data_IF_564652258589
#
_entry.id   IF_564652258589
#
_cell.length_a   1.000
_cell.length_b   1.000
_cell.length_c   1.000
_cell.angle_alpha   90.00
_cell.angle_beta   90.00
_cell.angle_gamma   90.00
#
_symmetry.space_group_name_H-M   'P 1'
#
loop_
_entity.id
_entity.type
_entity.pdbx_description
1 polymer ?
#
# COMPACT_ATOMS: atom_id res chain seq x y z
N UNK A 1 39.24 -40.74 -53.34
CA UNK A 1 40.12 -40.15 -52.28
C UNK A 1 40.16 -38.86 -52.67
N UNK A 2 40.66 -37.94 -51.86
CA UNK A 2 40.62 -36.27 -51.51
C UNK A 2 40.51 -35.40 -52.61
N UNK A 3 38.97 -35.00 -52.20
CA UNK A 3 39.22 -32.82 -51.08
C UNK A 3 38.78 -32.22 -51.92
N UNK A 4 38.31 -31.48 -51.86
CA UNK A 4 37.55 -30.13 -51.85
C UNK A 4 38.10 -28.91 -51.96
N UNK A 5 38.36 -27.62 -52.40
CA UNK A 5 38.21 -26.28 -51.67
C UNK A 5 38.43 -25.54 -53.04
N UNK A 6 36.67 -24.76 -53.61
CA UNK A 6 36.23 -23.72 -53.08
C UNK A 6 36.94 -22.78 -53.78
N UNK A 7 36.05 -21.69 -55.20
CA UNK A 7 36.41 -20.47 -55.11
C UNK A 7 35.13 -20.08 -55.88
N UNK A 8 34.77 -18.89 -55.64
CA UNK A 8 32.85 -17.81 -55.12
C UNK A 8 32.79 -17.84 -56.45
N UNK A 9 31.24 -17.72 -56.32
CA UNK A 9 30.83 -16.05 -57.39
C UNK A 9 29.65 -15.71 -56.18
N UNK A 10 29.13 -14.72 -56.02
CA UNK A 10 28.12 -14.08 -55.55
C UNK A 10 26.83 -14.20 -56.08
N UNK A 11 25.63 -14.24 -55.83
CA UNK A 11 24.07 -13.59 -56.50
C UNK A 11 23.45 -13.40 -55.37
N UNK A 12 23.23 -12.18 -55.23
CA UNK A 12 22.25 -10.91 -55.34
C UNK A 12 21.50 -11.53 -54.20
N UNK A 13 20.93 -11.01 -52.69
CA UNK A 13 19.92 -10.55 -52.18
C UNK A 13 18.88 -9.89 -52.54
N UNK A 14 18.20 -10.64 -52.70
CA UNK A 14 16.52 -10.13 -52.44
C UNK A 14 15.53 -10.27 -51.58
N UNK A 15 15.30 -10.20 -49.94
CA UNK A 15 14.27 -9.82 -49.08
C UNK A 15 13.78 -9.08 -49.04
N UNK A 16 12.45 -9.24 -49.71
CA UNK A 16 11.83 -8.32 -49.23
C UNK A 16 11.25 -8.25 -47.60
N UNK A 17 12.19 -7.17 -46.91
CA UNK A 17 11.69 -7.04 -45.50
C UNK A 17 10.29 -5.78 -45.93
N UNK A 18 9.35 -6.48 -45.54
CA UNK A 18 8.14 -5.83 -45.11
C UNK A 18 8.15 -5.40 -44.00
N UNK A 19 8.80 -4.03 -43.61
CA UNK A 19 8.97 -2.89 -42.40
C UNK A 19 7.83 -2.69 -42.77
N UNK A 20 6.60 -2.96 -41.40
CA UNK A 20 5.45 -2.86 -41.23
C UNK A 20 5.97 -1.42 -40.17
N UNK A 21 5.70 0.05 -40.88
CA UNK A 21 5.63 1.06 -39.88
C UNK A 21 5.06 1.12 -38.86
N UNK A 22 5.33 0.74 -37.75
CA UNK A 22 4.46 0.99 -36.33
C UNK A 22 4.80 2.04 -36.23
N UNK A 23 3.24 2.65 -36.82
CA UNK A 23 3.03 4.36 -36.58
C UNK A 23 3.24 4.51 -35.07
N UNK A 24 4.50 5.40 -34.55
CA UNK A 24 4.06 5.74 -33.06
C UNK A 24 2.72 6.05 -32.75
N UNK A 25 1.66 5.48 -31.78
CA UNK A 25 0.49 5.63 -31.61
C UNK A 25 0.79 6.79 -30.25
N UNK A 26 1.22 8.34 -30.73
CA UNK A 26 0.92 9.66 -29.90
C UNK A 26 -0.57 9.50 -29.48
N UNK A 27 -0.82 7.93 -28.20
CA UNK A 27 -1.91 8.43 -27.47
C UNK A 27 -1.47 9.77 -26.57
N UNK A 28 -1.88 10.76 -27.46
CA UNK A 28 -2.55 11.59 -26.25
C UNK A 28 -2.97 11.36 -25.10
N UNK A 29 -2.08 11.20 -24.39
CA UNK A 29 -2.82 11.52 -22.74
C UNK A 29 -3.88 12.67 -22.50
N UNK A 30 -5.05 12.48 -22.98
CA UNK A 30 -5.64 13.52 -22.43
C UNK A 30 -6.44 12.76 -21.29
N UNK A 31 -5.32 13.86 -20.25
CA UNK A 31 -5.44 13.30 -18.56
C UNK A 31 -7.09 13.76 -18.74
N UNK A 32 -7.28 13.20 -17.37
CA UNK A 32 -8.88 12.81 -17.28
C UNK A 32 -9.47 14.50 -16.79
N UNK A 33 -10.64 13.89 -17.73
CA UNK A 33 -11.51 15.37 -17.56
C UNK A 33 -12.16 15.86 -15.96
N UNK A 34 -11.88 14.90 -14.61
CA UNK A 34 -12.41 14.88 -13.96
C UNK A 34 -12.10 16.23 -12.94
N UNK A 35 -12.66 16.99 -12.65
CA UNK A 35 -12.45 18.25 -11.39
C UNK A 35 -11.48 18.46 -10.43
N UNK A 36 -10.58 16.86 -10.68
CA UNK A 36 -10.05 16.89 -9.49
C UNK A 36 -8.54 16.33 -9.72
N UNK A 37 -7.53 15.98 -9.21
CA UNK A 37 -6.24 15.50 -9.25
C UNK A 37 -6.48 14.29 -8.18
N UNK A 38 -5.94 13.18 -8.16
CA UNK A 38 -5.54 12.06 -7.49
C UNK A 38 -4.34 12.04 -6.59
N UNK A 39 -4.44 11.92 -5.92
CA UNK A 39 -3.37 11.32 -5.00
C UNK A 39 -3.08 10.49 -4.24
N UNK A 40 -2.50 10.37 -2.82
CA UNK A 40 -1.72 8.94 -1.80
C UNK A 40 -3.21 8.64 -1.76
N UNK A 41 -3.32 6.97 -1.19
CA UNK A 41 -4.26 6.80 -0.52
C UNK A 41 -4.16 6.16 0.93
N UNK A 42 -5.35 6.63 1.92
CA UNK A 42 -5.53 6.05 3.31
C UNK A 42 -6.17 5.25 3.34
N UNK A 43 -5.75 4.56 4.31
CA UNK A 43 -6.53 3.50 5.39
C UNK A 43 -6.74 4.19 6.64
N UNK A 44 -8.14 3.89 6.59
CA UNK A 44 -8.41 4.93 8.35
C UNK A 44 -9.55 3.38 9.23
N UNK A 45 -8.75 3.51 9.71
CA UNK A 45 -9.35 2.62 11.11
C UNK A 45 -9.93 2.92 12.16
N UNK A 46 -11.10 2.91 12.11
CA UNK A 46 -12.43 3.95 12.75
C UNK A 46 -12.72 2.95 14.80
N UNK A 47 -11.89 3.34 15.46
CA UNK A 47 -12.26 3.15 17.06
C UNK A 47 -12.66 3.51 18.71
N UNK A 48 -13.65 2.98 18.53
CA UNK A 48 -14.48 2.90 19.96
C UNK A 48 -13.57 2.61 21.11
N UNK A 49 -13.20 3.00 21.90
CA UNK A 49 -12.65 2.52 23.30
C UNK A 49 -13.52 2.64 24.55
N UNK A 50 -13.65 1.64 25.23
CA UNK A 50 -14.29 1.63 26.31
C UNK A 50 -14.42 3.11 27.41
N UNK A 51 -15.78 3.29 27.97
CA UNK A 51 -15.51 3.79 28.71
C UNK A 51 -14.60 4.02 29.64
N UNK A 52 -13.75 5.15 29.99
CA UNK A 52 -12.97 5.49 30.84
C UNK A 52 -10.96 4.73 30.03
N UNK A 53 -10.94 4.08 28.63
CA UNK A 53 -10.06 2.85 28.72
C UNK A 53 -9.41 3.67 27.95
N UNK A 54 -9.69 5.17 27.11
CA UNK A 54 -8.70 5.88 25.90
C UNK A 54 -7.01 6.12 26.07
N UNK A 55 -6.73 5.77 27.45
CA UNK A 55 -5.29 6.32 27.58
C UNK A 55 -4.71 5.07 27.40
N UNK A 56 -5.15 3.76 28.15
CA UNK A 56 -4.64 2.65 28.14
C UNK A 56 -4.92 1.43 26.55
N UNK A 57 -5.71 2.21 25.87
CA UNK A 57 -5.34 1.64 24.79
C UNK A 57 -4.21 2.46 24.08
N UNK A 58 -4.39 3.97 24.18
CA UNK A 58 -3.51 4.38 23.42
C UNK A 58 -1.67 4.30 24.06
N UNK A 59 -1.52 4.07 25.14
CA UNK A 59 -0.42 3.35 25.81
C UNK A 59 -0.10 1.87 25.13
N UNK A 60 -0.98 1.32 24.93
CA UNK A 60 -0.60 -0.26 23.97
C UNK A 60 -0.59 0.04 22.65
N UNK A 61 -0.83 0.81 21.95
CA UNK A 61 -0.78 1.01 20.93
C UNK A 61 0.92 1.44 20.91
N UNK A 62 0.77 2.60 21.62
CA UNK A 62 2.52 3.19 21.89
C UNK A 62 3.63 2.00 21.40
N UNK A 63 3.47 0.83 22.61
CA UNK A 63 3.89 -0.47 22.21
C UNK A 63 4.13 -1.03 21.15
N UNK A 64 3.35 -1.29 20.64
CA UNK A 64 2.86 -2.15 19.66
C UNK A 64 2.97 -1.81 18.47
N UNK A 65 2.05 -0.90 18.41
CA UNK A 65 1.42 -0.34 16.88
C UNK A 65 2.59 0.74 16.26
N UNK A 66 2.66 2.02 17.16
CA UNK A 66 3.74 3.21 16.73
C UNK A 66 5.13 2.19 15.92
N UNK A 67 5.88 1.16 16.64
CA UNK A 67 6.81 0.86 16.28
C UNK A 67 7.13 0.20 14.74
N UNK A 68 5.96 -0.23 14.67
CA UNK A 68 5.38 -1.22 13.49
C UNK A 68 5.31 -0.44 12.44
N UNK A 69 4.74 0.84 12.31
CA UNK A 69 4.70 2.13 11.83
C UNK A 69 5.37 2.88 11.44
N UNK A 70 6.29 3.01 12.13
CA UNK A 70 8.03 3.67 12.32
C UNK A 70 8.75 3.01 11.51
N UNK A 71 8.82 1.67 11.54
CA UNK A 71 10.08 0.76 10.56
C UNK A 71 8.84 0.92 9.25
N UNK A 72 7.72 0.63 8.81
CA UNK A 72 7.45 0.19 7.46
C UNK A 72 7.11 1.75 6.54
N UNK A 73 7.12 2.74 7.52
CA UNK A 73 7.84 4.29 6.92
C UNK A 73 8.99 4.49 6.64
N UNK A 74 9.88 4.03 7.36
CA UNK A 74 11.48 3.46 6.96
C UNK A 74 12.14 2.82 6.17
N UNK A 75 11.24 2.03 5.79
CA UNK A 75 10.96 0.97 4.72
C UNK A 75 10.40 1.23 3.73
N UNK A 76 9.51 2.56 3.75
CA UNK A 76 9.14 3.40 2.76
C UNK A 76 7.98 2.05 2.10
N UNK A 77 7.24 1.61 2.94
CA UNK A 77 6.42 0.29 2.59
C UNK A 77 5.23 1.42 2.72
N UNK A 78 4.85 1.97 3.57
CA UNK A 78 3.90 3.75 4.11
C UNK A 78 4.45 5.03 3.71
N UNK A 79 3.64 6.02 3.30
CA UNK A 79 4.92 7.43 3.49
C UNK A 79 4.35 7.80 4.52
N UNK A 80 3.01 8.03 5.14
CA UNK A 80 3.21 8.33 6.86
C UNK A 80 1.85 7.54 7.15
N UNK A 81 2.12 7.95 8.89
CA UNK A 81 1.04 7.23 9.79
C UNK A 81 0.30 8.73 10.57
N UNK A 82 -1.11 8.78 10.76
CA UNK A 82 -1.65 9.83 11.84
C UNK A 82 -2.32 8.85 12.75
N UNK A 83 -2.39 10.24 14.03
CA UNK A 83 -3.51 8.93 15.08
C UNK A 83 -4.02 10.28 15.60
N UNK A 84 -5.79 10.06 15.67
CA UNK A 84 -6.41 11.25 15.63
C UNK A 84 -7.06 10.82 17.16
N UNK A 85 -7.23 11.90 17.84
CA UNK A 85 -7.71 11.36 19.67
C UNK A 85 -8.98 12.69 19.62
N UNK A 86 -9.99 11.99 19.98
CA UNK A 86 -11.35 13.53 19.65
C UNK A 86 -12.78 12.84 20.90
N UNK A 87 -13.34 13.41 20.66
CA UNK A 87 -15.14 13.05 21.63
C UNK A 87 -15.82 12.07 20.56
N UNK A 88 -16.96 11.16 20.67
CA UNK A 88 -17.29 10.73 20.05
C UNK A 88 -18.82 10.94 20.19
N UNK A 89 -19.29 11.48 18.96
CA UNK A 89 -20.21 12.38 18.79
C UNK A 89 -21.69 11.82 19.07
N UNK A 90 -21.77 10.40 19.39
CA UNK A 90 -22.51 9.39 20.33
C UNK A 90 -22.08 7.64 20.52
N UNK A 91 -22.96 6.99 21.09
CA UNK A 91 -22.95 5.74 21.65
C UNK A 91 -22.00 4.61 20.37
N UNK A 92 -22.59 5.05 19.03
CA UNK A 92 -22.00 4.24 18.31
C UNK A 92 -20.69 5.23 17.14
N UNK A 93 -20.37 6.11 17.90
CA UNK A 93 -19.19 6.73 17.13
C UNK A 93 -17.88 6.45 17.44
N UNK A 94 -17.05 6.52 16.77
CA UNK A 94 -15.31 6.24 17.43
C UNK A 94 -14.62 7.58 17.63
N UNK A 95 -13.74 7.77 19.34
CA UNK A 95 -12.81 8.32 19.57
C UNK A 95 -12.01 8.80 18.98
N UNK A 96 -11.38 7.42 18.52
CA UNK A 96 -9.85 7.51 18.04
C UNK A 96 -10.17 7.13 16.14
N UNK A 97 -9.30 7.64 15.25
CA UNK A 97 -9.46 7.61 14.13
C UNK A 97 -7.50 7.11 13.76
N UNK A 98 -7.22 5.85 13.41
CA UNK A 98 -5.46 5.57 12.72
C UNK A 98 -5.38 6.03 11.01
N UNK A 99 -4.96 6.39 10.78
CA UNK A 99 -4.61 6.75 9.09
C UNK A 99 -3.55 6.40 9.10
N UNK A 100 -3.05 5.54 7.76
CA UNK A 100 -2.31 5.12 7.35
C UNK A 100 -2.41 5.48 5.74
N UNK A 101 -1.00 6.52 5.22
CA UNK A 101 -0.98 6.87 4.12
C UNK A 101 0.23 5.72 3.32
N UNK A 102 -0.54 5.61 1.34
CA UNK A 102 -0.08 4.77 0.69
C UNK A 102 0.40 5.46 -0.19
N UNK A 103 1.14 5.45 -0.97
CA UNK A 103 1.73 6.07 -2.01
C UNK A 103 0.46 6.21 -3.35
N UNK A 104 0.22 4.91 -3.18
CA UNK A 104 -1.46 4.70 -4.27
C UNK A 104 -1.95 3.26 -4.07
N UNK A 105 -2.84 2.36 -5.12
CA UNK A 105 -3.53 1.87 -5.26
C UNK A 105 -2.71 0.51 -5.48
N UNK A 106 -1.64 0.51 -5.73
CA UNK A 106 -0.76 -0.56 -6.20
C UNK A 106 0.33 -1.31 -5.62
N UNK A 107 0.14 0.28 -4.25
CA UNK A 107 1.07 -0.63 -3.00
C UNK A 107 0.23 -1.68 -2.27
N UNK A 108 -0.86 -2.04 -2.50
CA UNK A 108 -1.37 -2.82 -1.73
C UNK A 108 -1.29 -4.65 -2.41
N UNK A 109 -0.62 -4.19 -3.19
CA UNK A 109 -0.70 -5.20 -4.08
C UNK A 109 1.01 -6.26 -3.67
N UNK A 110 0.79 -7.61 -2.99
CA UNK A 110 1.54 -8.09 -2.43
C UNK A 110 1.97 -7.25 -0.97
N UNK A 111 0.93 -6.42 -0.37
CA UNK A 111 1.81 -5.89 0.89
C UNK A 111 1.81 -6.84 2.23
N UNK A 112 0.96 -8.09 1.92
CA UNK A 112 1.49 -8.81 3.37
C UNK A 112 2.98 -9.38 3.11
N UNK A 113 3.61 -9.30 2.32
CA UNK A 113 4.88 -9.78 2.23
C UNK A 113 5.74 -8.59 2.45
N UNK A 114 5.66 -8.00 2.48
CA UNK A 114 6.39 -6.26 2.94
C UNK A 114 6.15 -6.19 4.59
N UNK A 115 4.57 -6.61 4.86
CA UNK A 115 4.20 -5.99 6.24
C UNK A 115 4.81 -7.07 6.96
N UNK A 116 4.50 -8.50 6.48
CA UNK A 116 4.41 -9.62 7.55
C UNK A 116 5.28 -9.77 8.20
N UNK A 117 6.95 -9.64 8.15
CA UNK A 117 8.67 -9.66 7.78
C UNK A 117 8.00 -8.32 9.51
N UNK A 118 8.08 -7.31 9.21
CA UNK A 118 7.80 -6.30 9.87
C UNK A 118 7.28 -6.43 11.54
N UNK A 119 6.25 -6.45 10.96
CA UNK A 119 5.12 -7.24 12.58
C UNK A 119 5.62 -7.80 13.25
N UNK A 120 6.44 -9.19 12.73
CA UNK A 120 7.05 -10.61 12.70
C UNK A 120 7.92 -10.09 14.09
N UNK A 121 8.99 -9.26 13.33
CA UNK A 121 10.32 -9.14 14.01
C UNK A 121 9.81 -7.81 15.64
N UNK A 122 8.72 -7.05 15.45
CA UNK A 122 8.79 -6.30 16.21
C UNK A 122 7.24 -7.02 17.35
N UNK A 123 5.91 -7.12 16.69
CA UNK A 123 5.22 -7.78 17.65
C UNK A 123 5.33 -9.24 17.99
N UNK A 124 6.37 -10.49 17.52
CA UNK A 124 6.52 -11.64 17.44
C UNK A 124 5.95 -12.08 17.03
N UNK A 125 5.58 -13.48 17.54
CA UNK A 125 4.89 -14.87 16.34
C UNK A 125 3.34 -14.50 16.25
N UNK A 126 2.69 -15.22 14.86
CA UNK A 126 1.46 -15.34 14.95
C UNK A 126 0.41 -14.94 16.39
N UNK A 127 0.34 -15.86 17.06
CA UNK A 127 -0.02 -16.32 18.41
C UNK A 127 0.06 -14.98 19.47
N UNK A 128 0.91 -14.75 19.73
CA UNK A 128 1.38 -13.83 20.36
C UNK A 128 0.86 -12.62 19.92
N UNK A 129 0.66 -12.26 18.64
CA UNK A 129 0.03 -11.24 17.95
C UNK A 129 -1.86 -11.12 18.04
N UNK A 130 -1.98 -12.38 17.92
CA UNK A 130 -3.16 -13.09 18.06
C UNK A 130 -4.26 -12.42 19.62
N UNK A 131 -3.30 -13.04 20.81
CA UNK A 131 -3.36 -13.21 22.08
C UNK A 131 -3.74 -11.12 22.63
N UNK A 132 -2.64 -10.03 21.91
CA UNK A 132 -2.82 -9.06 22.30
C UNK A 132 -4.03 -8.69 21.19
N UNK A 133 -4.61 -9.16 20.50
CA UNK A 133 -6.00 -8.72 19.68
C UNK A 133 -6.83 -8.86 20.32
N UNK A 134 -7.05 -10.18 20.97
CA UNK A 134 -8.06 -10.67 21.85
C UNK A 134 -8.32 -9.76 23.17
N UNK A 135 -6.72 -9.68 23.57
CA UNK A 135 -6.75 -8.58 24.68
C UNK A 135 -7.63 -7.28 24.85
N UNK A 136 -7.36 -6.99 23.49
CA UNK A 136 -7.74 -5.27 22.96
C UNK A 136 -9.45 -5.24 22.80
N UNK A 137 -9.90 -6.23 22.53
CA UNK A 137 -11.44 -6.36 22.66
C UNK A 137 -12.18 -5.89 24.37
N UNK A 138 -11.57 -6.19 25.37
CA UNK A 138 -11.47 -5.68 26.47
C UNK A 138 -11.50 -4.20 27.03
N UNK A 139 -10.87 -3.37 25.71
CA UNK A 139 -10.92 -1.94 25.97
C UNK A 139 -11.04 -1.27 24.36
N UNK A 140 -11.67 -2.09 23.56
CA UNK A 140 -12.12 -1.12 22.39
C UNK A 140 -12.72 -1.92 21.33
N UNK A 141 -13.03 -1.40 21.08
CA UNK A 141 -13.96 -2.12 19.77
C UNK A 141 -13.99 -1.30 18.13
N UNK A 142 -13.26 -1.88 17.37
CA UNK A 142 -13.00 -1.45 15.78
C UNK A 142 -14.69 -1.71 15.33
N UNK A 143 -15.20 -0.05 14.66
CA UNK A 143 -16.24 0.05 13.99
C UNK A 143 -16.20 -0.05 12.79
N UNK A 144 -15.00 0.63 12.04
CA UNK A 144 -14.59 -0.05 10.79
C UNK A 144 -13.56 0.37 10.33
N UNK A 145 -13.32 -0.06 8.99
CA UNK A 145 -11.93 0.08 8.47
C UNK A 145 -12.26 0.23 6.91
N UNK A 146 -11.59 1.76 6.53
CA UNK A 146 -11.63 2.20 4.99
C UNK A 146 -11.05 3.02 3.97
N UNK A 147 -10.67 2.69 3.33
CA UNK A 147 -9.85 2.49 2.19
C UNK A 147 -9.95 3.89 1.52
N UNK A 148 -9.85 4.72 1.43
CA UNK A 148 -9.76 6.24 0.75
C UNK A 148 -8.39 6.82 -0.19
N UNK A 149 -9.11 7.73 -1.22
CA UNK A 149 -8.12 7.97 -2.21
C UNK A 149 -8.23 10.00 -1.74
N UNK A 150 -6.77 10.20 -1.52
CA UNK A 150 -6.43 11.92 -0.94
C UNK A 150 -7.50 12.29 -2.73
N UNK A 151 -7.97 13.58 -3.18
CA UNK A 151 -8.18 14.50 -4.42
C UNK A 151 -7.56 15.75 -4.00
N UNK A 152 -7.16 16.71 -4.75
CA UNK A 152 -6.99 17.79 -5.03
C UNK A 152 -8.24 18.34 -6.27
N UNK A 153 -8.61 19.61 -5.50
CA UNK A 153 -9.53 20.25 -6.52
C UNK A 153 -8.75 21.35 -7.67
N UNK A 154 -9.04 21.07 -8.48
CA UNK A 154 -8.10 21.51 -10.05
C UNK A 154 -8.74 23.08 -9.79
#
# INVERSE_FOLDING_TARGET
MTTTKIYAIACASLTLASACLAQPDTASSKGSNAPYNEGPVWTLTMVKTKTGLGDDYLKQITGTVKPVYDEEKKQKVILDYKILNGEASGPQDFNILILVEYPNWAAFDNLRDKMDPIVEKIMGTEDQRRATAVKRLDIREILGTKTMREITLK
#
